data_IF_323850029731
#
_entry.id   IF_323850029731
#
_cell.length_a   1.000
_cell.length_b   1.000
_cell.length_c   1.000
_cell.angle_alpha   90.00
_cell.angle_beta   90.00
_cell.angle_gamma   90.00
#
_symmetry.space_group_name_H-M   'P 1'
#
loop_
_entity.id
_entity.type
_entity.pdbx_description
1 polymer ?
#
# COMPACT_ATOMS: atom_id res chain seq x y z
N UNK A 1 16.58 12.12 0.40
CA UNK A 1 15.34 13.34 -0.57
C UNK A 1 16.17 12.65 -1.61
N UNK A 2 15.50 11.49 -2.79
CA UNK A 2 15.44 11.45 -3.79
C UNK A 2 14.29 11.38 -4.90
N UNK A 3 12.95 11.93 -4.43
CA UNK A 3 11.59 11.81 -4.81
C UNK A 3 11.23 12.49 -5.85
N UNK A 4 12.14 13.74 -6.57
CA UNK A 4 11.27 14.36 -7.44
C UNK A 4 11.71 14.27 -8.92
N UNK A 5 13.66 14.06 -9.45
CA UNK A 5 13.75 14.25 -10.68
C UNK A 5 13.70 12.96 -11.02
N UNK A 6 13.25 11.99 -10.28
CA UNK A 6 12.91 10.10 -10.76
C UNK A 6 11.29 10.01 -11.53
N UNK A 7 10.54 10.34 -10.63
CA UNK A 7 9.23 10.52 -10.99
C UNK A 7 9.24 11.52 -12.63
N UNK A 8 9.93 12.46 -12.42
CA UNK A 8 9.98 13.41 -13.88
C UNK A 8 10.21 12.54 -15.22
N UNK A 9 11.28 11.88 -15.09
CA UNK A 9 12.23 11.10 -16.04
C UNK A 9 11.02 9.80 -16.48
N UNK A 10 10.68 9.13 -15.21
CA UNK A 10 9.53 8.13 -15.47
C UNK A 10 8.21 8.94 -15.98
N UNK A 11 7.72 9.36 -15.76
CA UNK A 11 6.69 10.41 -16.58
C UNK A 11 7.05 10.69 -18.55
N UNK A 12 8.20 10.78 -18.54
CA UNK A 12 8.41 11.17 -19.41
C UNK A 12 8.55 10.01 -20.21
N UNK A 13 9.17 8.86 -20.16
CA UNK A 13 9.65 7.57 -20.99
C UNK A 13 7.70 6.69 -20.82
N UNK A 14 6.52 6.95 -19.86
CA UNK A 14 5.71 6.35 -20.26
C UNK A 14 4.98 6.07 -21.79
N UNK A 15 4.69 7.31 -22.63
CA UNK A 15 4.47 7.35 -24.11
C UNK A 15 5.19 6.38 -24.90
N UNK A 16 6.79 6.12 -24.70
CA UNK A 16 7.49 4.67 -25.49
C UNK A 16 7.03 3.87 -24.56
N UNK A 17 6.98 3.43 -23.35
CA UNK A 17 6.58 1.96 -23.56
C UNK A 17 5.39 1.48 -23.39
N UNK A 18 3.87 2.32 -23.50
CA UNK A 18 2.79 1.86 -23.80
C UNK A 18 2.81 1.95 -24.88
N UNK A 19 3.61 2.54 -26.21
CA UNK A 19 3.18 2.18 -27.58
C UNK A 19 4.29 0.75 -28.00
N UNK A 20 5.59 0.36 -27.32
CA UNK A 20 5.97 -0.16 -27.35
C UNK A 20 4.73 -1.90 -26.70
N UNK A 21 4.71 -1.76 -25.83
CA UNK A 21 3.65 -2.28 -25.02
C UNK A 21 2.70 -2.60 -25.66
N UNK A 22 1.67 -1.68 -26.68
CA UNK A 22 0.85 -2.14 -27.30
C UNK A 22 1.06 -3.04 -28.93
N UNK A 23 2.06 -2.45 -29.20
CA UNK A 23 2.64 -2.90 -30.37
C UNK A 23 2.85 -4.86 -29.91
N UNK A 24 3.78 -4.80 -28.86
CA UNK A 24 4.00 -6.31 -28.41
C UNK A 24 2.63 -7.21 -28.23
N UNK A 25 1.38 -6.59 -28.04
CA UNK A 25 0.00 -6.97 -27.37
C UNK A 25 -0.28 -7.17 -28.66
N UNK A 26 -0.63 -6.21 -29.58
CA UNK A 26 -0.93 -6.36 -30.92
C UNK A 26 -0.25 -7.87 -31.90
N UNK A 27 1.17 -7.86 -31.72
CA UNK A 27 1.51 -8.83 -32.26
C UNK A 27 1.67 -10.41 -31.95
N UNK A 28 1.59 -9.83 -30.50
CA UNK A 28 1.21 -11.20 -30.06
C UNK A 28 -0.02 -12.06 -29.83
N UNK A 29 -1.28 -10.95 -29.96
CA UNK A 29 -2.51 -11.34 -30.55
C UNK A 29 -2.71 -11.95 -31.64
N UNK A 30 -2.18 -11.62 -32.61
CA UNK A 30 -2.01 -12.01 -34.80
C UNK A 30 -1.09 -12.99 -34.45
N UNK A 31 -0.35 -13.32 -33.74
CA UNK A 31 0.59 -14.49 -33.78
C UNK A 31 -0.14 -15.93 -33.22
N UNK A 32 -1.11 -15.50 -31.94
CA UNK A 32 -1.68 -16.67 -31.60
C UNK A 32 -2.76 -16.72 -32.37
N UNK A 33 -3.70 -16.12 -33.10
CA UNK A 33 -4.70 -16.33 -33.92
C UNK A 33 -4.20 -17.18 -35.15
N UNK A 34 -3.12 -16.80 -35.91
CA UNK A 34 -2.64 -17.89 -36.84
C UNK A 34 -2.40 -18.99 -36.11
N UNK A 35 -1.29 -19.03 -35.34
CA UNK A 35 -1.24 -20.22 -34.41
C UNK A 35 -2.11 -21.63 -34.57
N UNK A 36 -3.51 -20.93 -33.82
CA UNK A 36 -4.64 -21.44 -33.51
C UNK A 36 -5.68 -21.99 -35.11
N UNK A 37 -5.17 -20.94 -35.95
CA UNK A 37 -5.77 -21.47 -37.03
C UNK A 37 -5.08 -22.34 -38.05
N UNK A 38 -4.02 -22.67 -38.01
CA UNK A 38 -2.85 -23.43 -38.39
C UNK A 38 -2.88 -24.93 -37.70
N UNK A 39 -3.43 -24.84 -37.03
CA UNK A 39 -3.69 -26.19 -36.24
C UNK A 39 -5.56 -27.04 -35.70
N UNK A 40 -6.59 -25.82 -36.42
CA UNK A 40 -7.69 -26.63 -36.26
C UNK A 40 -7.74 -27.10 -37.38
N UNK A 41 -8.81 -28.16 -36.82
CA UNK A 41 -9.08 -29.64 -37.28
C UNK A 41 -10.58 -29.24 -37.92
N UNK A 42 -11.65 -27.88 -37.30
CA UNK A 42 -12.46 -27.78 -37.45
C UNK A 42 -12.95 -27.69 -39.16
N UNK A 43 -14.17 -28.55 -39.86
CA UNK A 43 -14.67 -28.18 -40.73
C UNK A 43 -15.12 -27.12 -41.13
N UNK A 44 -14.86 -25.57 -40.90
CA UNK A 44 -15.74 -24.73 -40.93
C UNK A 44 -15.76 -24.63 -42.32
N UNK A 45 -16.65 -24.04 -43.03
CA UNK A 45 -16.58 -24.03 -44.72
C UNK A 45 -16.28 -22.70 -45.13
N UNK A 46 -16.03 -21.49 -44.12
CA UNK A 46 -16.26 -20.32 -45.13
C UNK A 46 -14.90 -19.35 -43.88
N UNK A 47 -14.13 -19.08 -44.47
CA UNK A 47 -12.53 -18.26 -44.25
C UNK A 47 -13.06 -17.47 -43.15
N UNK A 48 -14.43 -16.68 -43.23
CA UNK A 48 -14.87 -15.55 -42.21
C UNK A 48 -15.36 -16.26 -40.66
N UNK A 49 -15.67 -17.39 -40.80
CA UNK A 49 -16.30 -17.89 -39.48
C UNK A 49 -15.11 -18.34 -39.02
N UNK A 50 -13.95 -19.10 -39.97
CA UNK A 50 -12.29 -19.25 -38.79
C UNK A 50 -11.85 -18.52 -38.22
N UNK A 51 -11.68 -16.82 -38.64
CA UNK A 51 -11.31 -15.82 -38.51
C UNK A 51 -11.83 -15.47 -37.37
N UNK A 52 -13.10 -15.14 -37.27
CA UNK A 52 -14.19 -14.62 -36.12
C UNK A 52 -13.73 -15.62 -34.85
N UNK A 53 -13.52 -17.05 -35.18
CA UNK A 53 -13.52 -18.11 -33.42
C UNK A 53 -12.24 -17.57 -33.21
N UNK A 54 -11.55 -17.61 -34.17
CA UNK A 54 -10.09 -17.76 -33.48
C UNK A 54 -9.76 -16.31 -32.82
N UNK A 55 -10.27 -15.55 -33.54
CA UNK A 55 -10.40 -14.13 -32.35
C UNK A 55 -10.94 -13.98 -31.04
N UNK A 56 -12.05 -14.93 -31.37
CA UNK A 56 -12.85 -15.36 -30.15
C UNK A 56 -12.07 -16.40 -29.07
N UNK A 57 -12.07 -16.93 -29.56
CA UNK A 57 -10.51 -18.03 -28.61
C UNK A 57 -9.96 -17.46 -28.13
N UNK A 58 -8.86 -16.99 -28.76
CA UNK A 58 -7.41 -16.39 -28.49
C UNK A 58 -7.74 -15.33 -27.30
N UNK A 59 -8.67 -14.25 -27.88
CA UNK A 59 -9.43 -13.27 -27.28
C UNK A 59 -9.54 -13.26 -25.36
N UNK A 60 -10.84 -14.51 -25.83
CA UNK A 60 -11.03 -14.91 -24.22
C UNK A 60 -10.15 -15.61 -23.56
N UNK A 61 -9.27 -16.67 -24.21
CA UNK A 61 -8.08 -16.74 -23.52
C UNK A 61 -6.99 -16.17 -22.64
N UNK A 62 -6.95 -14.62 -23.41
CA UNK A 62 -5.69 -13.90 -22.76
C UNK A 62 -6.21 -12.98 -22.07
N UNK A 63 -7.62 -13.41 -22.47
CA UNK A 63 -8.82 -12.22 -20.96
C UNK A 63 -8.22 -12.80 -19.88
N UNK A 64 -8.96 -14.50 -19.97
CA UNK A 64 -8.42 -15.82 -18.89
C UNK A 64 -7.29 -15.20 -18.50
N UNK A 65 -6.15 -15.26 -19.04
CA UNK A 65 -4.56 -14.93 -18.60
C UNK A 65 -4.56 -14.22 -17.53
N UNK A 66 -4.94 -13.09 -18.20
CA UNK A 66 -4.55 -11.81 -17.36
C UNK A 66 -5.19 -11.34 -15.87
N UNK A 67 -6.99 -11.79 -16.22
CA UNK A 67 -7.61 -12.25 -15.01
C UNK A 67 -6.50 -13.07 -13.90
N UNK A 68 -6.40 -14.51 -14.65
CA UNK A 68 -5.62 -15.18 -13.64
C UNK A 68 -4.02 -14.63 -12.80
N UNK A 69 -3.50 -14.25 -13.64
CA UNK A 69 -2.14 -13.40 -13.44
C UNK A 69 -2.54 -11.97 -12.29
N UNK A 70 -3.67 -11.49 -12.92
CA UNK A 70 -4.38 -10.19 -11.65
C UNK A 70 -4.74 -10.85 -9.88
N UNK A 71 -5.05 -11.98 -10.40
CA UNK A 71 -5.76 -12.71 -8.90
C UNK A 71 -4.39 -13.35 -8.63
N UNK A 72 -3.51 -13.81 -9.03
CA UNK A 72 -1.88 -14.59 -8.48
C UNK A 72 -1.60 -13.56 -7.74
N UNK A 73 -0.91 -12.37 -8.80
CA UNK A 73 -0.62 -12.09 -7.77
C UNK A 73 -0.97 -10.33 -6.81
N UNK A 74 -2.43 -10.65 -6.81
CA UNK A 74 -3.26 -9.85 -5.96
C UNK A 74 -3.21 -10.56 -4.05
N UNK A 75 -3.36 -12.33 -4.39
CA UNK A 75 -3.01 -13.10 -3.77
C UNK A 75 -1.39 -13.20 -3.14
N UNK A 76 -0.19 -13.04 -4.27
CA UNK A 76 0.85 -13.08 -3.33
C UNK A 76 1.43 -11.64 -2.61
N UNK A 77 0.79 -10.62 -3.07
CA UNK A 77 0.67 -9.27 -2.35
C UNK A 77 0.49 -9.39 -1.08
N UNK A 78 -1.16 -9.11 -1.30
CA UNK A 78 -1.94 -8.77 -0.02
C UNK A 78 -2.22 -9.68 0.99
N UNK A 79 -2.82 -11.42 0.20
CA UNK A 79 -2.56 -12.12 1.54
C UNK A 79 -1.49 -12.66 1.80
N UNK A 80 -0.33 -13.45 1.06
CA UNK A 80 0.73 -13.82 1.69
C UNK A 80 2.45 -13.01 1.86
N UNK A 81 2.28 -11.57 1.27
CA UNK A 81 3.43 -10.98 1.73
C UNK A 81 2.39 -9.43 2.53
N UNK A 82 2.05 -8.96 2.11
CA UNK A 82 1.54 -8.37 3.16
C UNK A 82 0.96 -8.65 5.02
N UNK A 83 0.63 -9.93 5.39
CA UNK A 83 0.44 -10.66 5.94
C UNK A 83 1.43 -11.19 6.87
N UNK A 84 3.22 -10.72 6.23
CA UNK A 84 3.72 -11.67 7.14
C UNK A 84 4.31 -10.88 8.18
N UNK A 85 4.78 -10.98 9.61
CA UNK A 85 5.09 -10.50 10.56
C UNK A 85 6.16 -9.45 10.40
N UNK A 86 7.09 -9.77 9.57
CA UNK A 86 8.63 -8.86 9.05
C UNK A 86 7.84 -7.90 8.09
N UNK A 87 6.83 -7.96 7.52
CA UNK A 87 6.31 -6.62 6.99
C UNK A 87 5.32 -6.06 7.88
N UNK A 88 4.79 -6.54 8.57
CA UNK A 88 4.51 -5.62 9.62
C UNK A 88 5.01 -5.16 10.88
N UNK A 89 6.37 -5.46 11.09
CA UNK A 89 7.30 -4.56 12.18
C UNK A 89 7.84 -3.40 11.27
N UNK A 90 8.33 -4.11 10.04
CA UNK A 90 8.69 -2.81 9.04
C UNK A 90 8.28 -1.56 8.31
N UNK A 91 6.29 -1.59 8.37
CA UNK A 91 5.83 -0.68 8.65
C UNK A 91 4.81 -0.08 9.49
N UNK A 92 5.51 -0.04 10.94
CA UNK A 92 4.98 0.43 12.14
C UNK A 92 3.39 0.43 12.40
N UNK A 93 2.92 -1.38 12.04
CA UNK A 93 1.96 -1.52 12.81
C UNK A 93 1.75 -1.49 14.09
N UNK A 94 2.35 -1.88 14.65
CA UNK A 94 2.44 -1.32 16.44
C UNK A 94 2.28 -0.15 16.91
N UNK A 95 2.44 1.01 16.36
CA UNK A 95 2.61 2.15 15.96
C UNK A 95 0.48 3.10 15.38
N UNK A 96 0.26 2.13 14.63
CA UNK A 96 -1.11 2.42 14.19
C UNK A 96 -2.17 1.52 15.76
N UNK A 97 -1.83 0.30 15.47
CA UNK A 97 -2.73 0.01 16.81
C UNK A 97 -2.80 0.64 18.25
N UNK A 98 -1.60 1.40 18.57
CA UNK A 98 -1.31 2.12 19.46
C UNK A 98 -2.10 3.34 19.43
N UNK A 99 -1.99 3.82 18.08
CA UNK A 99 -3.01 5.25 17.78
C UNK A 99 -4.44 4.78 17.77
N UNK A 100 -4.62 3.28 17.53
CA UNK A 100 -6.54 3.07 17.72
C UNK A 100 -6.62 2.82 18.85
N UNK A 101 -5.75 2.37 19.85
CA UNK A 101 -5.64 1.78 21.45
C UNK A 101 -6.38 3.35 21.96
N UNK A 102 -5.54 4.37 21.41
CA UNK A 102 -5.79 5.86 21.96
C UNK A 102 -7.28 7.08 21.61
N UNK A 103 -7.63 6.26 20.59
CA UNK A 103 -8.84 6.60 20.11
C UNK A 103 -10.14 6.01 20.50
N UNK A 104 -9.77 4.95 21.32
CA UNK A 104 -11.07 3.50 21.94
C UNK A 104 -11.13 3.72 23.45
N UNK A 105 -10.26 5.06 23.83
CA UNK A 105 -9.78 5.72 25.02
C UNK A 105 -10.58 6.73 25.43
N UNK A 106 -11.92 7.09 26.66
CA UNK A 106 -12.23 8.15 26.56
C UNK A 106 -11.77 9.69 26.75
N UNK A 107 -12.21 10.47 26.01
CA UNK A 107 -11.72 12.21 25.53
C UNK A 107 -11.20 12.74 27.03
N UNK A 108 -12.20 12.42 27.91
CA UNK A 108 -11.81 13.21 29.19
C UNK A 108 -10.99 12.92 29.90
N UNK A 109 -10.04 11.30 29.77
CA UNK A 109 -8.98 10.83 30.26
C UNK A 109 -7.76 11.22 29.58
N UNK A 110 -7.03 11.84 30.53
CA UNK A 110 -5.34 12.61 30.26
C UNK A 110 -4.47 11.18 29.38
N UNK A 111 -4.41 10.88 28.03
CA UNK A 111 -2.95 10.32 28.18
C UNK A 111 -1.56 10.58 27.74
N UNK A 112 -0.56 10.37 27.83
CA UNK A 112 0.43 10.38 27.66
C UNK A 112 1.50 9.23 26.86
N UNK A 113 2.01 9.21 25.72
CA UNK A 113 2.54 8.74 25.22
C UNK A 113 4.37 9.06 25.48
N UNK A 114 4.60 7.96 26.04
CA UNK A 114 5.96 8.18 25.93
C UNK A 114 6.64 7.98 24.41
N UNK A 115 7.22 8.29 23.88
CA UNK A 115 7.95 8.40 22.73
C UNK A 115 9.31 7.59 22.45
N UNK A 116 9.81 6.35 23.09
CA UNK A 116 10.72 5.60 23.08
C UNK A 116 10.96 4.74 22.10
N UNK A 117 11.10 5.59 20.77
CA UNK A 117 11.34 5.53 19.20
C UNK A 117 12.18 6.06 18.79
N UNK A 118 13.35 5.46 18.58
CA UNK A 118 14.90 6.11 17.35
C UNK A 118 13.61 6.99 16.23
N UNK A 119 14.35 7.86 16.41
CA UNK A 119 14.34 8.30 15.08
C UNK A 119 14.67 9.87 14.53
N UNK A 120 14.79 10.93 13.35
CA UNK A 120 15.10 12.03 13.17
C UNK A 120 13.58 12.78 13.96
N UNK A 121 14.11 13.92 15.05
CA UNK A 121 13.12 14.85 15.49
C UNK A 121 12.40 15.65 14.60
N UNK A 122 11.02 15.49 14.45
CA UNK A 122 10.30 16.82 13.94
C UNK A 122 9.58 17.66 15.03
N UNK A 123 10.06 19.07 15.31
CA UNK A 123 9.31 19.97 16.16
C UNK A 123 9.07 19.19 17.17
N UNK A 124 10.57 18.85 17.80
CA UNK A 124 11.37 17.93 19.20
C UNK A 124 10.52 16.60 19.00
N UNK A 125 9.91 16.06 18.66
CA UNK A 125 8.97 14.75 18.56
C UNK A 125 9.85 13.70 17.77
N UNK A 126 10.12 12.56 18.24
CA UNK A 126 10.65 11.35 16.82
C UNK A 126 9.95 11.26 15.88
N UNK A 127 10.28 11.48 14.49
CA UNK A 127 9.21 10.85 13.64
C UNK A 127 8.45 10.10 13.85
N UNK A 128 8.99 8.53 14.30
CA UNK A 128 8.12 7.59 14.27
C UNK A 128 6.30 8.02 15.72
N UNK A 129 6.92 8.55 16.04
CA UNK A 129 5.58 9.24 16.58
C UNK A 129 4.51 10.02 15.61
N UNK A 130 4.69 10.60 14.92
CA UNK A 130 3.53 11.23 14.07
C UNK A 130 2.32 9.57 13.25
N UNK A 131 3.04 8.72 13.49
CA UNK A 131 1.80 8.09 12.76
C UNK A 131 0.84 7.99 13.87
N UNK A 132 1.09 7.60 15.37
CA UNK A 132 0.25 7.71 16.15
C UNK A 132 -0.48 8.77 16.27
N UNK A 133 0.34 10.21 16.35
CA UNK A 133 -0.35 11.35 15.91
C UNK A 133 -1.19 11.38 14.96
N UNK A 134 -1.42 11.30 13.27
CA UNK A 134 -1.80 11.19 12.46
C UNK A 134 -3.21 10.34 12.69
N UNK A 135 -3.07 9.13 13.29
CA UNK A 135 -4.20 8.23 13.58
C UNK A 135 -5.43 8.91 14.76
N UNK A 136 -4.54 9.44 15.77
CA UNK A 136 -4.70 9.86 16.74
C UNK A 136 -5.60 11.44 16.40
N UNK A 137 -5.13 11.97 15.24
CA UNK A 137 -5.57 13.36 14.96
C UNK A 137 -5.20 14.41 15.63
N UNK A 138 -3.42 14.62 16.47
CA UNK A 138 -3.34 15.08 17.48
C UNK A 138 -1.92 15.48 17.20
N UNK A 139 -1.90 15.47 16.07
CA UNK A 139 -0.25 16.03 15.18
C UNK A 139 -0.29 17.60 15.71
N UNK A 140 -1.01 18.62 16.10
CA UNK A 140 -1.20 19.80 16.70
C UNK A 140 -1.35 19.97 18.02
N UNK A 141 -0.68 21.12 19.06
CA UNK A 141 -0.58 21.01 19.88
C UNK A 141 -1.79 21.45 20.64
N UNK A 142 -2.86 22.36 19.60
CA UNK A 142 -4.31 22.39 20.15
C UNK A 142 -5.10 21.39 20.19
N UNK A 143 -4.87 20.43 19.35
CA UNK A 143 -5.85 18.55 19.19
C UNK A 143 -5.22 17.91 20.21
N UNK A 144 -4.21 18.10 20.55
CA UNK A 144 -3.31 17.28 21.73
C UNK A 144 -4.15 17.71 22.85
N UNK A 145 -3.92 18.83 23.09
CA UNK A 145 -5.17 19.61 24.52
C UNK A 145 -7.09 19.38 24.28
N UNK A 146 -7.21 19.75 23.09
CA UNK A 146 -8.66 19.37 23.39
C UNK A 146 -8.92 17.52 23.13
N UNK A 147 -8.16 16.65 22.42
CA UNK A 147 -8.50 14.98 23.05
C UNK A 147 -7.61 14.81 23.82
N UNK A 148 -7.45 15.39 24.63
CA UNK A 148 -6.27 15.35 25.88
C UNK A 148 -5.04 14.23 25.93
N UNK A 149 -4.18 14.25 24.61
CA UNK A 149 -3.06 12.97 24.31
C UNK A 149 -1.64 14.16 24.40
N UNK A 150 -0.56 14.07 24.86
CA UNK A 150 0.21 14.83 25.26
C UNK A 150 1.61 13.36 24.74
N UNK A 151 2.33 14.04 24.08
CA UNK A 151 3.71 13.13 24.17
C UNK A 151 4.78 13.72 24.48
N UNK A 152 5.82 12.55 25.41
CA UNK A 152 6.57 12.95 26.38
C UNK A 152 7.91 12.26 25.26
N UNK A 153 9.14 12.54 25.79
CA UNK A 153 10.32 12.37 25.46
C UNK A 153 10.90 11.00 26.81
N UNK A 154 11.65 10.35 26.44
CA UNK A 154 12.15 9.47 27.81
C UNK A 154 13.25 10.16 28.32
N UNK A 155 13.01 10.36 29.86
CA UNK A 155 13.10 11.11 31.14
C UNK A 155 12.77 12.48 31.04
N UNK A 156 10.97 12.56 30.77
CA UNK A 156 10.49 13.80 30.45
C UNK A 156 9.25 13.42 31.88
N UNK A 157 9.01 12.48 32.90
CA UNK A 157 8.37 11.98 33.05
C UNK A 157 7.72 13.12 33.96
N UNK A 158 8.45 13.94 34.80
CA UNK A 158 8.14 14.54 35.23
C UNK A 158 7.16 15.65 34.84
N UNK A 159 6.77 15.58 33.93
CA UNK A 159 5.72 16.49 33.00
C UNK A 159 4.48 15.80 32.94
N UNK A 160 4.51 14.32 33.26
CA UNK A 160 3.14 14.05 34.05
C UNK A 160 2.55 14.74 35.25
N UNK A 161 1.35 15.18 35.23
CA UNK A 161 1.50 16.02 36.17
C UNK A 161 -0.11 16.22 36.27
N UNK A 162 -1.26 14.54 35.53
CA UNK A 162 -2.72 14.97 35.84
C UNK A 162 -2.85 13.56 36.65
N UNK A 163 -3.45 13.30 37.47
CA UNK A 163 -4.25 12.34 38.16
C UNK A 163 -5.11 11.66 37.72
N UNK A 164 -5.01 9.75 37.42
CA UNK A 164 -5.47 9.33 36.93
C UNK A 164 -5.14 9.19 34.90
N UNK A 165 -4.11 9.78 35.15
CA UNK A 165 -3.59 9.42 33.43
C UNK A 165 -3.13 8.00 32.93
N UNK A 166 -3.44 8.25 31.94
CA UNK A 166 -3.26 6.57 31.25
C UNK A 166 -1.56 7.05 30.39
N UNK A 167 -0.80 5.91 30.59
CA UNK A 167 0.75 5.87 30.31
C UNK A 167 0.77 4.92 29.25
N UNK A 168 1.41 5.23 28.11
CA UNK A 168 1.41 4.20 26.97
C UNK A 168 2.35 4.56 26.59
N UNK A 169 3.78 3.42 26.55
CA UNK A 169 4.67 3.63 25.64
C UNK A 169 4.90 3.19 24.49
N UNK A 170 5.33 4.26 23.38
CA UNK A 170 5.67 3.90 21.88
C UNK A 170 7.23 3.53 21.99
N UNK A 171 7.60 1.81 21.79
CA UNK A 171 8.58 1.16 22.02
C UNK A 171 8.86 0.78 20.25
N UNK A 172 9.85 1.38 19.49
CA UNK A 172 10.23 0.53 18.50
C UNK A 172 10.83 -0.56 19.02
N UNK A 173 10.43 -2.16 18.60
CA UNK A 173 11.11 -3.16 18.34
C UNK A 173 12.77 -2.94 17.62
#
# INVERSE_FOLDING_TARGET
>A
WEGIPHALRSIGVLPVVMIFAAEGTWWLFETLIHWYREKDIHPLESPYKKEYEARFVVGTALIILMLAIGIAEYDKYFNKWAKRPEVQDTFAADFVELGEQINQLPKEVPKYVIVNASGVLVEGIPMPAQTVMFITGTYTEEKQKQKNVFYILPGEERKITRPNAIVLPLLSN
#
